data_IF_868588427692
#
_entry.id   IF_868588427692
#
_cell.length_a   1.000
_cell.length_b   1.000
_cell.length_c   1.000
_cell.angle_alpha   90.00
_cell.angle_beta   90.00
_cell.angle_gamma   90.00
#
_symmetry.space_group_name_H-M   'P 1'
#
loop_
_entity.id
_entity.type
_entity.pdbx_description
1 polymer ?
#
# COMPACT_ATOMS: atom_id res chain seq x y z
N UNK A 1 22.01 -18.47 3.01
CA UNK A 1 21.08 -18.50 2.30
C UNK A 1 20.82 -17.01 2.59
N UNK A 2 20.93 -15.97 1.03
CA UNK A 2 20.58 -14.88 1.16
C UNK A 2 18.63 -14.67 1.05
N UNK A 3 17.96 -13.65 2.01
CA UNK A 3 16.60 -13.52 1.48
C UNK A 3 16.88 -12.58 0.08
N UNK A 4 17.58 -12.24 -0.96
CA UNK A 4 17.37 -12.55 -2.18
C UNK A 4 17.96 -13.83 -3.30
N UNK A 5 18.51 -15.06 -2.27
CA UNK A 5 18.42 -16.01 -3.03
C UNK A 5 17.04 -16.87 -2.83
N UNK A 6 15.77 -16.41 -1.92
CA UNK A 6 14.87 -17.03 -1.36
C UNK A 6 14.18 -16.36 -2.47
N UNK A 7 14.01 -15.02 -2.88
CA UNK A 7 12.88 -13.89 -3.66
C UNK A 7 13.07 -14.93 -5.06
N UNK A 8 14.44 -14.90 -5.81
CA UNK A 8 14.48 -15.04 -6.86
C UNK A 8 14.25 -16.85 -7.11
N UNK A 9 14.83 -17.51 -5.83
CA UNK A 9 14.33 -19.17 -6.43
C UNK A 9 12.26 -19.18 -6.21
N UNK A 10 11.72 -18.50 -5.59
CA UNK A 10 10.29 -18.78 -4.66
C UNK A 10 9.34 -18.31 -5.66
N UNK A 11 9.77 -16.69 -6.34
CA UNK A 11 8.76 -15.88 -6.73
C UNK A 11 9.32 -16.01 -8.15
N UNK A 12 10.67 -15.03 -8.81
CA UNK A 12 11.25 -14.27 -9.83
C UNK A 12 11.92 -15.33 -10.67
N UNK A 13 12.02 -16.97 -10.35
CA UNK A 13 12.87 -17.44 -11.18
C UNK A 13 11.45 -17.96 -12.16
N UNK A 14 10.53 -18.19 -12.11
CA UNK A 14 9.24 -18.75 -13.11
C UNK A 14 8.59 -17.46 -13.31
N UNK A 15 8.65 -17.21 -14.98
CA UNK A 15 7.58 -15.57 -15.21
C UNK A 15 5.94 -16.16 -14.84
N UNK A 16 5.30 -16.99 -14.79
CA UNK A 16 3.83 -17.64 -14.02
C UNK A 16 3.93 -16.91 -12.70
N UNK A 17 5.38 -17.59 -11.66
CA UNK A 17 5.31 -16.91 -10.25
C UNK A 17 5.18 -15.79 -10.03
N UNK A 18 5.88 -14.89 -10.95
CA UNK A 18 6.43 -13.46 -11.25
C UNK A 18 5.43 -12.41 -11.66
N UNK A 19 4.36 -12.78 -12.35
CA UNK A 19 3.56 -12.33 -12.87
C UNK A 19 1.91 -12.35 -11.90
N UNK A 20 2.21 -13.72 -11.23
CA UNK A 20 1.11 -13.67 -10.32
C UNK A 20 1.19 -12.77 -8.49
N UNK A 21 2.77 -13.29 -8.21
CA UNK A 21 3.52 -11.63 -7.24
C UNK A 21 2.92 -10.33 -7.57
N UNK A 22 3.37 -10.13 -8.64
CA UNK A 22 3.27 -8.45 -9.46
C UNK A 22 2.11 -8.32 -9.76
N UNK A 23 0.94 -9.09 -10.45
CA UNK A 23 -0.43 -8.80 -10.36
C UNK A 23 -1.43 -9.04 -8.30
N UNK A 24 -0.92 -9.20 -7.95
CA UNK A 24 -1.33 -9.52 -6.41
C UNK A 24 -0.95 -8.32 -5.45
N UNK A 25 0.93 -8.11 -5.89
CA UNK A 25 1.19 -7.46 -4.94
C UNK A 25 0.84 -6.07 -5.50
N UNK A 26 0.42 -5.48 -6.78
CA UNK A 26 -0.10 -4.28 -7.32
C UNK A 26 -1.43 -3.58 -6.63
N UNK A 27 -2.15 -4.96 -6.34
CA UNK A 27 -3.82 -4.61 -5.81
C UNK A 27 -3.17 -4.48 -3.98
N UNK A 28 -2.39 -5.33 -3.68
CA UNK A 28 -1.78 -4.94 -2.03
C UNK A 28 -1.19 -3.58 -2.03
N UNK A 29 -0.83 -3.62 -2.89
CA UNK A 29 0.36 -1.85 -2.87
C UNK A 29 -0.41 -1.00 -3.00
N UNK A 30 -1.10 -1.09 -3.68
CA UNK A 30 -2.70 0.11 -3.91
C UNK A 30 -3.63 0.23 -2.87
N UNK A 31 -4.02 -1.04 -2.44
CA UNK A 31 -4.84 -0.22 -0.83
C UNK A 31 -3.74 0.34 0.38
N UNK A 32 -2.82 -0.90 0.24
CA UNK A 32 -1.86 -0.67 2.11
C UNK A 32 -1.65 1.03 1.29
N UNK A 33 -1.16 1.34 0.84
CA UNK A 33 -0.10 2.82 0.21
C UNK A 33 -1.47 3.94 -0.26
N UNK A 34 -2.50 3.75 -0.23
CA UNK A 34 -3.47 4.85 -0.35
C UNK A 34 -3.77 4.64 1.14
N UNK A 35 -3.82 3.90 1.57
CA UNK A 35 -4.22 3.65 3.31
C UNK A 35 -3.24 4.57 4.35
N UNK A 36 -2.01 4.13 3.87
CA UNK A 36 -1.03 5.05 4.75
C UNK A 36 -0.92 6.69 4.17
N UNK A 37 -0.95 6.60 2.77
CA UNK A 37 -1.14 8.16 2.28
C UNK A 37 -1.99 8.93 3.12
N UNK A 38 -3.11 8.25 2.80
CA UNK A 38 -4.52 9.17 3.76
C UNK A 38 -4.11 9.49 4.87
N UNK A 39 -4.05 8.53 5.71
CA UNK A 39 -3.87 8.59 7.09
C UNK A 39 -2.55 10.08 7.38
N UNK A 40 -1.66 9.59 6.97
CA UNK A 40 -0.48 10.64 6.65
C UNK A 40 -1.26 12.25 6.39
N UNK A 41 -1.54 12.29 5.19
CA UNK A 41 -2.34 13.32 5.11
C UNK A 41 -3.10 13.77 5.73
N UNK A 42 -4.55 12.92 6.83
CA UNK A 42 -5.14 13.70 7.64
C UNK A 42 -4.57 13.97 8.74
N UNK A 43 -3.48 13.06 9.35
CA UNK A 43 -2.63 13.58 10.14
C UNK A 43 -2.00 15.24 10.18
N UNK A 44 -1.55 15.41 8.73
CA UNK A 44 -0.86 16.30 8.68
C UNK A 44 -1.70 17.51 8.19
N UNK A 45 -3.16 17.55 8.12
CA UNK A 45 -4.09 18.93 7.16
C UNK A 45 -5.31 18.49 8.54
N UNK A 46 -5.61 17.89 9.82
CA UNK A 46 -5.74 17.82 10.62
C UNK A 46 -6.28 19.06 11.31
N UNK A 47 -8.33 19.39 11.01
CA UNK A 47 -8.68 20.30 11.53
C UNK A 47 -8.59 21.04 10.26
N UNK A 48 -8.08 20.94 8.94
CA UNK A 48 -8.68 21.89 8.04
C UNK A 48 -9.49 21.37 6.63
N UNK A 49 -9.40 19.99 7.06
CA UNK A 49 -10.30 19.30 6.33
C UNK A 49 -11.96 19.21 6.43
N UNK A 50 -12.66 19.25 5.48
CA UNK A 50 -14.30 19.50 5.37
C UNK A 50 -14.25 18.15 6.71
N UNK A 51 -13.82 16.91 6.16
CA UNK A 51 -14.04 15.68 7.30
C UNK A 51 -14.20 16.19 8.93
N UNK A 52 -13.04 17.25 9.28
CA UNK A 52 -13.06 17.83 10.45
C UNK A 52 -13.91 19.08 10.48
N UNK A 53 -14.53 19.78 10.14
CA UNK A 53 -14.75 20.90 10.33
C UNK A 53 -16.79 20.16 10.06
N UNK A 54 -16.91 19.45 9.06
CA UNK A 54 -18.74 18.68 8.98
C UNK A 54 -18.61 18.07 10.35
N UNK A 55 -17.84 17.48 11.03
CA UNK A 55 -17.86 16.55 12.61
C UNK A 55 -17.75 17.70 13.67
N UNK A 56 -17.60 19.36 13.33
CA UNK A 56 -17.69 19.75 14.33
C UNK A 56 -19.11 20.65 14.17
N UNK A 57 -19.91 20.95 13.04
CA UNK A 57 -20.75 21.46 12.72
C UNK A 57 -22.11 20.39 13.06
N UNK A 58 -21.82 18.92 12.83
CA UNK A 58 -23.19 18.12 13.40
C UNK A 58 -22.69 17.53 14.51
#
# INVERSE_FOLDING_TARGET
MSVGSLVYRNITRRFSTLFLAAGVGAFLMNYAFNGVADAYWDKVNAGKQWKDVKATLE
#
